data_IF_268458588798
#
_entry.id   IF_268458588798
#
_cell.length_a   1.000
_cell.length_b   1.000
_cell.length_c   1.000
_cell.angle_alpha   90.00
_cell.angle_beta   90.00
_cell.angle_gamma   90.00
#
_symmetry.space_group_name_H-M   'P 1'
#
loop_
_entity.id
_entity.type
_entity.pdbx_description
1 polymer ?
#
# COMPACT_ATOMS: atom_id res chain seq x y z
N UNK A 1 -4.24 1.64 24.70
CA UNK A 1 -5.22 1.21 24.17
C UNK A 1 -5.57 1.71 22.70
N UNK A 2 -6.11 1.00 22.41
CA UNK A 2 -6.46 1.18 20.40
C UNK A 2 -7.17 2.62 20.05
N UNK A 3 -7.88 2.78 21.10
CA UNK A 3 -8.91 4.24 20.60
C UNK A 3 -7.90 5.14 21.02
N UNK A 4 -7.18 5.32 22.49
CA UNK A 4 -6.03 6.81 22.62
C UNK A 4 -5.11 6.28 20.91
N UNK A 5 -4.55 5.19 20.36
CA UNK A 5 -3.82 5.35 19.28
C UNK A 5 -4.37 5.95 18.42
N UNK A 6 -5.58 5.74 17.90
CA UNK A 6 -6.34 6.01 16.95
C UNK A 6 -6.50 7.45 16.78
N UNK A 7 -6.88 8.59 18.26
CA UNK A 7 -6.61 9.89 18.39
C UNK A 7 -5.78 10.41 18.13
N UNK A 8 -4.59 9.71 18.28
CA UNK A 8 -3.40 10.51 17.97
C UNK A 8 -2.62 10.57 16.95
N UNK A 9 -3.01 9.17 15.88
CA UNK A 9 -3.19 9.28 14.55
C UNK A 9 -3.97 10.23 13.89
N UNK A 10 -4.81 10.39 14.01
CA UNK A 10 -5.75 11.12 13.34
C UNK A 10 -5.55 12.57 13.60
N UNK A 11 -4.69 13.26 15.38
CA UNK A 11 -4.70 14.56 15.11
C UNK A 11 -3.13 14.69 14.53
N UNK A 12 -1.89 13.68 14.67
CA UNK A 12 -1.30 13.80 13.58
C UNK A 12 -1.18 14.30 12.14
N UNK A 13 -2.28 13.22 11.46
CA UNK A 13 -2.75 13.55 10.04
C UNK A 13 -3.53 14.65 9.59
N UNK A 14 -4.24 15.42 10.65
CA UNK A 14 -4.63 16.51 10.53
C UNK A 14 -3.81 17.67 10.86
N UNK A 15 -2.98 18.10 11.33
CA UNK A 15 -1.94 18.53 11.63
C UNK A 15 -0.56 18.31 9.72
N UNK A 16 -0.52 16.98 9.47
CA UNK A 16 0.54 17.79 8.38
C UNK A 16 -0.53 17.43 7.07
N UNK A 17 -2.33 17.26 6.99
CA UNK A 17 -3.21 17.85 5.80
C UNK A 17 -3.07 19.91 5.81
N UNK A 18 -2.89 20.79 6.84
CA UNK A 18 -3.27 21.66 7.21
C UNK A 18 -1.47 22.36 6.90
N UNK A 19 -0.48 21.90 6.70
CA UNK A 19 0.87 22.15 7.25
C UNK A 19 1.30 21.73 5.80
N UNK A 20 0.89 20.79 4.58
CA UNK A 20 1.65 20.32 3.57
C UNK A 20 0.98 21.45 2.07
N UNK A 21 2.47 21.65 1.81
CA UNK A 21 2.55 22.49 0.55
C UNK A 21 2.28 22.36 -1.00
N UNK A 22 1.61 21.00 -0.56
CA UNK A 22 0.63 20.02 -1.65
C UNK A 22 -0.43 19.49 -1.29
N UNK A 23 -1.62 18.89 -2.09
CA UNK A 23 -2.66 18.50 -2.30
C UNK A 23 -2.92 17.22 -2.31
N UNK A 24 -2.99 16.33 -1.27
CA UNK A 24 -3.19 15.11 -1.68
C UNK A 24 -4.27 14.65 -2.07
N UNK A 25 -4.23 14.17 -3.29
CA UNK A 25 -5.16 13.92 -4.62
C UNK A 25 -5.52 12.44 -4.43
N UNK A 26 -4.94 10.96 -4.10
CA UNK A 26 -5.20 10.14 -4.32
C UNK A 26 -4.61 9.22 -3.17
N UNK A 27 -5.16 7.36 -3.17
CA UNK A 27 -5.13 6.57 -2.39
C UNK A 27 -5.07 5.60 -3.21
N UNK A 28 -4.06 5.03 -3.73
CA UNK A 28 -3.12 4.24 -4.75
C UNK A 28 -3.91 2.82 -4.44
N UNK A 29 -4.27 2.40 -5.39
CA UNK A 29 -4.68 0.96 -5.49
C UNK A 29 -3.52 -0.03 -5.97
N UNK A 30 -3.40 -1.38 -5.18
CA UNK A 30 -2.44 -2.01 -5.94
C UNK A 30 -2.53 -2.59 -6.82
N UNK A 31 -2.69 -2.39 -8.09
CA UNK A 31 -2.64 -2.78 -9.30
C UNK A 31 -1.30 -3.32 -9.91
N UNK A 32 -1.46 -4.67 -10.86
CA UNK A 32 -0.26 -5.48 -11.23
C UNK A 32 -0.74 -6.19 -12.39
N UNK A 33 0.09 -6.42 -13.09
CA UNK A 33 -0.07 -7.90 -14.59
C UNK A 33 1.19 -8.35 -14.56
N UNK A 34 0.27 -9.67 -14.18
CA UNK A 34 1.34 -10.83 -14.81
C UNK A 34 1.24 -11.80 -15.85
N UNK A 35 1.84 -12.49 -16.44
CA UNK A 35 1.49 -13.29 -17.59
C UNK A 35 0.78 -14.75 -16.87
N UNK A 36 -0.17 -14.96 -17.76
CA UNK A 36 -0.99 -16.04 -17.27
C UNK A 36 -0.32 -17.21 -16.75
N UNK A 37 0.78 -17.76 -17.56
CA UNK A 37 1.91 -18.60 -17.29
C UNK A 37 2.42 -18.41 -16.01
N UNK A 38 2.47 -17.20 -15.39
CA UNK A 38 3.30 -17.23 -14.23
C UNK A 38 2.56 -17.17 -12.79
N UNK A 39 2.63 -18.01 -11.68
CA UNK A 39 2.29 -18.06 -10.62
C UNK A 39 3.15 -17.49 -9.64
N UNK A 40 2.72 -17.80 -8.44
CA UNK A 40 3.47 -17.36 -7.22
C UNK A 40 3.84 -15.76 -7.02
N UNK A 41 4.09 -14.81 -7.85
CA UNK A 41 4.30 -13.51 -8.15
C UNK A 41 2.97 -12.60 -7.53
N UNK A 42 3.26 -11.72 -6.89
CA UNK A 42 2.20 -10.90 -6.08
C UNK A 42 3.25 -9.09 -6.03
N UNK A 43 1.81 -8.65 -5.45
CA UNK A 43 2.72 -7.34 -5.10
C UNK A 43 2.03 -6.91 -3.43
N UNK A 44 2.83 -6.76 -2.59
CA UNK A 44 2.23 -6.52 -1.13
C UNK A 44 1.69 -5.15 -1.19
N UNK A 45 1.06 -5.58 0.56
CA UNK A 45 0.33 -4.05 0.71
C UNK A 45 1.06 -2.04 0.67
N UNK A 46 2.68 -2.54 0.53
CA UNK A 46 3.47 -1.69 0.35
C UNK A 46 4.09 -1.44 -0.84
N UNK A 47 3.74 -2.06 -1.55
CA UNK A 47 4.17 -1.91 -3.10
C UNK A 47 5.71 -2.97 -3.23
N UNK A 48 6.15 -4.01 -2.58
CA UNK A 48 7.06 -4.30 -2.56
C UNK A 48 6.21 -5.76 -3.45
N UNK A 49 7.60 -6.12 -4.28
CA UNK A 49 6.81 -7.67 -5.01
C UNK A 49 7.83 -8.56 -4.07
N UNK A 50 6.07 -9.80 -4.00
CA UNK A 50 6.42 -11.30 -3.58
C UNK A 50 7.46 -12.19 -4.33
N UNK A 51 7.79 -13.02 -4.26
CA UNK A 51 8.36 -14.10 -5.38
C UNK A 51 9.17 -15.31 -5.27
N UNK A 52 8.43 -15.70 -3.36
CA UNK A 52 8.92 -16.50 -2.87
C UNK A 52 8.54 -17.69 -2.91
N UNK A 53 7.67 -17.97 -3.77
CA UNK A 53 6.78 -18.66 -4.73
C UNK A 53 6.37 -18.98 -5.97
N UNK A 54 7.62 -17.81 -6.62
CA UNK A 54 7.44 -17.79 -7.99
C UNK A 54 7.71 -19.08 -8.85
N UNK A 55 6.50 -19.61 -9.95
CA UNK A 55 6.78 -20.66 -10.72
C UNK A 55 5.95 -20.18 -12.54
N UNK A 56 6.49 -20.74 -13.48
CA UNK A 56 5.89 -20.67 -14.90
C UNK A 56 5.40 -22.18 -15.24
N UNK A 57 4.32 -21.78 -15.32
CA UNK A 57 3.70 -23.50 -16.09
C UNK A 57 3.91 -23.89 -17.45
N UNK A 58 4.45 -24.86 -17.37
CA UNK A 58 5.07 -25.37 -18.67
C UNK A 58 4.30 -25.32 -19.69
#
# INVERSE_FOLDING_TARGET
DRAEKAKLYKDAQERIWKDAPWAFLVTEKVLYARSKRLTGAYVMPDGSFNFDEIDIKQ
#
